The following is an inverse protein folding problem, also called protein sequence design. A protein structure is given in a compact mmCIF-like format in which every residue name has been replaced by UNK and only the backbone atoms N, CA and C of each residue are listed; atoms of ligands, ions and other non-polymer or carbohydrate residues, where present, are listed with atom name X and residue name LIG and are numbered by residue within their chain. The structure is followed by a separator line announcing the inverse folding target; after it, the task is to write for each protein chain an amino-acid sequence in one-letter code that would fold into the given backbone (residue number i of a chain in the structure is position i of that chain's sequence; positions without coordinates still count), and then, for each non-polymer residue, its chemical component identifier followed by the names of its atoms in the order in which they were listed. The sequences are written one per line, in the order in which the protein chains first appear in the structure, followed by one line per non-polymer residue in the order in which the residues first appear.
data_IF_480354554143
#
_entry.id   IF_480354554143
#
_cell.length_a   1.000
_cell.length_b   1.000
_cell.length_c   1.000
_cell.angle_alpha   90.00
_cell.angle_beta   90.00
_cell.angle_gamma   90.00
#
_symmetry.space_group_name_H-M   'P 1'
#
loop_
_entity.id
_entity.type
_entity.pdbx_description
1 polymer ?
#
# COMPACT_ATOMS: atom_id res chain seq x y z
N UNK A 1 -15.73 12.35 46.75
CA UNK A 1 -14.93 11.99 45.95
C UNK A 1 -14.86 10.62 45.25
N UNK A 2 -15.07 10.95 44.19
CA UNK A 2 -15.81 9.31 43.11
C UNK A 2 -14.56 9.89 42.25
N UNK A 3 -13.65 8.64 41.91
CA UNK A 3 -12.29 8.54 41.29
C UNK A 3 -12.47 7.89 40.17
N UNK A 4 -13.08 8.46 39.21
CA UNK A 4 -13.15 8.44 38.03
C UNK A 4 -11.67 7.73 37.33
N UNK A 5 -11.34 6.24 37.60
CA UNK A 5 -10.44 5.38 37.15
C UNK A 5 -10.87 6.08 35.56
N UNK A 6 -10.20 6.71 34.87
CA UNK A 6 -10.10 6.48 33.52
C UNK A 6 -9.05 5.22 33.12
N UNK A 7 -9.59 3.87 32.84
CA UNK A 7 -8.69 3.05 31.80
C UNK A 7 -7.77 3.95 31.07
N UNK A 8 -6.75 4.43 31.25
CA UNK A 8 -5.57 4.46 30.09
C UNK A 8 -5.19 3.46 29.05
N UNK A 9 -6.30 2.67 28.82
CA UNK A 9 -5.83 1.87 27.92
C UNK A 9 -5.67 2.14 26.30
N UNK A 10 -3.98 2.56 26.44
CA UNK A 10 -3.59 3.36 25.33
C UNK A 10 -4.15 2.76 24.45
N UNK A 11 -4.44 3.64 23.07
CA UNK A 11 -5.50 3.20 22.15
C UNK A 11 -4.42 2.43 20.98
N UNK A 12 -4.94 1.12 21.17
CA UNK A 12 -4.18 0.66 20.27
C UNK A 12 -4.75 0.74 18.79
N UNK A 13 -5.42 1.18 18.15
CA UNK A 13 -5.79 2.24 17.00
C UNK A 13 -4.36 2.61 16.15
N UNK A 14 -3.26 3.30 17.04
CA UNK A 14 -2.19 4.33 16.83
C UNK A 14 -0.96 3.79 16.29
N UNK A 15 0.27 3.61 15.26
CA UNK A 15 0.65 3.26 14.94
C UNK A 15 1.81 4.73 14.62
N UNK A 16 3.56 4.44 15.26
CA UNK A 16 4.19 5.88 14.99
C UNK A 16 4.89 5.58 13.79
N UNK A 17 5.15 5.95 12.60
CA UNK A 17 5.79 5.64 11.49
C UNK A 17 7.28 6.16 11.79
N UNK A 18 7.56 7.12 12.86
CA UNK A 18 8.82 7.68 13.02
C UNK A 18 9.49 6.78 13.62
N UNK A 19 9.72 5.60 14.06
CA UNK A 19 10.16 4.31 14.63
C UNK A 19 10.82 3.44 13.09
N UNK A 20 10.13 3.45 11.93
CA UNK A 20 9.93 2.71 10.87
C UNK A 20 11.09 3.61 9.67
N UNK A 21 10.97 5.42 9.79
CA UNK A 21 11.47 5.85 8.86
C UNK A 21 11.96 7.07 9.26
N UNK A 22 12.70 8.15 8.19
CA UNK A 22 13.34 9.07 8.86
C UNK A 22 11.87 10.06 8.66
N UNK A 23 12.35 11.42 8.51
CA UNK A 23 10.72 12.22 8.08
C UNK A 23 11.63 12.52 6.50
N UNK A 24 10.05 12.44 5.72
CA UNK A 24 10.07 12.52 4.34
C UNK A 24 10.67 11.73 3.53
N UNK A 25 11.27 10.35 4.03
CA UNK A 25 11.72 9.20 3.66
C UNK A 25 10.06 7.93 2.98
N UNK A 26 9.34 8.45 3.74
CA UNK A 26 7.90 7.79 3.01
C UNK A 26 7.27 8.55 2.14
N UNK A 27 7.25 8.23 0.94
CA UNK A 27 6.44 8.79 -0.28
C UNK A 27 5.12 8.01 -0.07
N UNK A 28 4.37 7.08 0.15
CA UNK A 28 3.49 5.92 0.06
C UNK A 28 3.56 5.16 1.35
N UNK A 29 2.16 4.56 1.26
CA UNK A 29 1.93 3.64 2.43
C UNK A 29 0.95 2.71 2.43
N UNK A 30 0.56 1.66 2.36
CA UNK A 30 -0.38 0.65 2.23
C UNK A 30 -0.27 0.12 3.28
N UNK A 31 -1.50 -0.52 3.97
CA UNK A 31 -1.71 -1.98 4.82
C UNK A 31 -2.54 -3.07 3.85
N UNK A 32 -2.32 -4.49 4.07
CA UNK A 32 -3.13 -5.27 3.41
C UNK A 32 -2.84 -6.46 3.70
N UNK A 33 -3.46 -7.76 3.24
CA UNK A 33 -3.38 -9.53 3.87
C UNK A 33 -2.42 -9.79 2.50
N UNK A 34 -0.78 -9.09 2.05
CA UNK A 34 -0.22 -9.97 0.91
C UNK A 34 0.26 -10.66 1.14
N UNK A 35 0.69 -11.49 2.10
CA UNK A 35 1.31 -12.94 2.48
C UNK A 35 0.54 -13.51 2.91
N UNK A 36 -0.31 -13.34 3.90
CA UNK A 36 -0.85 -14.22 4.80
C UNK A 36 -2.51 -13.46 4.53
N UNK A 37 -3.19 -14.49 4.54
CA UNK A 37 -5.07 -13.58 4.95
C UNK A 37 -5.14 -13.08 6.25
N UNK A 38 -4.51 -13.86 7.30
CA UNK A 38 -4.75 -13.61 8.67
C UNK A 38 -4.00 -12.76 9.13
N UNK A 39 -2.60 -12.40 8.27
CA UNK A 39 -1.86 -11.61 9.19
C UNK A 39 -1.46 -9.82 7.65
N UNK A 40 -1.62 -8.97 9.02
CA UNK A 40 -1.67 -7.54 8.05
C UNK A 40 -0.08 -7.13 7.85
N UNK A 41 0.07 -6.55 6.69
CA UNK A 41 1.40 -6.38 6.37
C UNK A 41 1.46 -4.71 6.26
N UNK A 42 2.33 -4.17 6.40
CA UNK A 42 2.23 -2.75 6.50
C UNK A 42 3.97 -2.51 5.17
N UNK A 43 3.80 -2.11 4.03
CA UNK A 43 4.10 -1.28 3.29
C UNK A 43 4.67 -0.44 2.53
N UNK A 44 5.95 0.27 2.78
CA UNK A 44 6.32 1.77 3.08
C UNK A 44 7.04 2.00 1.57
N UNK A 45 6.29 2.90 0.41
CA UNK A 45 7.34 3.13 -0.40
C UNK A 45 8.27 4.23 0.33
N UNK A 46 9.64 3.85 -0.37
CA UNK A 46 10.73 5.06 0.50
C UNK A 46 11.76 4.90 -0.76
N UNK A 47 11.73 5.88 -1.60
CA UNK A 47 12.21 6.01 -2.61
C UNK A 47 12.44 4.80 -3.70
N UNK A 48 13.26 4.21 -3.93
CA UNK A 48 13.70 3.10 -4.63
C UNK A 48 13.41 1.79 -4.20
N UNK A 49 12.71 1.55 -3.20
CA UNK A 49 12.55 0.52 -2.17
C UNK A 49 11.25 0.49 -1.48
N UNK A 50 10.73 -0.36 -1.11
CA UNK A 50 9.49 -1.14 -0.56
C UNK A 50 10.27 -1.94 0.69
N UNK A 51 9.56 -1.03 2.15
CA UNK A 51 10.24 -1.56 3.28
C UNK A 51 8.77 -2.51 3.52
N UNK A 52 9.05 -4.05 3.88
CA UNK A 52 7.74 -4.61 4.46
C UNK A 52 7.93 -4.51 6.18
N UNK A 53 6.75 -5.33 6.73
CA UNK A 53 6.74 -5.25 7.66
C UNK A 53 5.36 -6.07 8.06
N UNK A 54 5.27 -6.61 9.14
CA UNK A 54 4.32 -7.64 9.48
C UNK A 54 3.71 -7.00 10.78
N UNK A 55 2.18 -7.13 10.49
CA UNK A 55 1.85 -6.89 12.02
C UNK A 55 1.92 -8.30 13.08
N UNK A 56 2.32 -8.13 14.11
CA UNK A 56 2.63 -9.12 15.57
C UNK A 56 2.23 -8.70 16.44
N UNK A 57 0.64 -9.28 16.12
CA UNK A 57 -0.45 -9.12 17.63
C UNK A 57 0.56 -9.65 19.21
N UNK A 58 0.65 -10.11 19.09
CA UNK A 58 1.14 -10.85 20.76
C UNK A 58 2.40 -9.32 21.25
N UNK A 59 2.79 -8.55 20.66
CA UNK A 59 3.94 -8.01 20.75
C UNK A 59 3.85 -6.08 20.89
N UNK A 60 2.64 -6.14 20.26
CA UNK A 60 2.05 -4.58 19.29
C UNK A 60 2.89 -4.38 18.50
N UNK A 61 3.06 -4.78 17.70
CA UNK A 61 4.12 -3.96 17.21
C UNK A 61 4.25 -4.60 15.54
N UNK A 62 5.26 -4.41 14.79
CA UNK A 62 5.34 -4.16 13.36
C UNK A 62 7.10 -4.70 12.71
N UNK A 63 6.76 -6.04 12.95
CA UNK A 63 8.31 -7.24 12.64
C UNK A 63 8.54 -6.57 11.16
N UNK A 64 10.05 -6.25 11.18
CA UNK A 64 11.08 -6.15 9.49
C UNK A 64 10.76 -7.58 9.40
N UNK A 65 10.41 -7.85 8.06
CA UNK A 65 10.50 -8.55 6.86
C UNK A 65 11.31 -8.71 5.71
N UNK A 66 11.25 -7.49 4.78
CA UNK A 66 12.32 -7.63 3.63
C UNK A 66 12.23 -5.43 3.35
N UNK A 67 13.29 -5.66 2.57
CA UNK A 67 13.34 -4.25 1.72
C UNK A 67 13.57 -5.07 0.11
N UNK A 68 12.38 -4.54 -0.65
CA UNK A 68 12.22 -5.09 -2.09
C UNK A 68 12.52 -3.89 -3.07
N UNK A 69 13.87 -3.86 -3.62
CA UNK A 69 13.97 -2.91 -4.70
C UNK A 69 13.00 -2.82 -5.48
N UNK A 70 13.11 -1.59 -6.14
CA UNK A 70 12.42 -1.05 -7.24
C UNK A 70 12.83 -0.21 -7.69
N UNK A 71 13.36 -1.01 -9.63
CA UNK A 71 13.73 0.01 -10.60
C UNK A 71 13.03 1.75 -10.24
N UNK A 72 12.05 2.02 -10.28
CA UNK A 72 11.70 3.34 -9.89
C UNK A 72 11.02 3.76 -9.21
N UNK A 73 11.57 5.02 -8.83
CA UNK A 73 10.99 5.91 -7.57
C UNK A 73 9.47 5.68 -7.79
N UNK A 74 8.51 5.34 -6.85
CA UNK A 74 7.49 5.26 -6.42
C UNK A 74 6.97 6.38 -6.32
N UNK A 75 5.63 6.54 -7.07
CA UNK A 75 5.11 7.68 -6.63
C UNK A 75 3.97 7.40 -5.71
N UNK A 76 3.08 6.44 -5.67
CA UNK A 76 1.77 6.17 -4.77
C UNK A 76 1.99 4.36 -4.86
N UNK A 77 1.26 3.59 -3.56
CA UNK A 77 0.80 2.42 -3.83
C UNK A 77 -0.41 2.47 -3.00
N UNK A 78 -1.39 1.52 -4.06
CA UNK A 78 -2.66 1.06 -3.43
C UNK A 78 -2.39 -0.29 -3.24
N UNK A 79 -3.73 -0.85 -2.14
CA UNK A 79 -4.23 -2.26 -1.63
C UNK A 79 -5.10 -2.65 -2.81
N UNK A 80 -5.45 -3.21 -3.83
CA UNK A 80 -6.06 -3.92 -4.06
C UNK A 80 -6.97 -5.40 -3.61
N UNK A 81 -8.35 -5.19 -2.45
CA UNK A 81 -8.52 -6.22 -2.19
C UNK A 81 -8.96 -7.36 -2.46
N UNK A 82 -8.86 -8.78 -2.43
CA UNK A 82 -8.86 -9.57 -3.22
C UNK A 82 -10.34 -10.58 -2.21
N UNK A 83 -11.40 -10.82 -2.28
CA UNK A 83 -12.25 -11.86 -1.55
C UNK A 83 -12.07 -13.23 -1.56
N UNK A 84 -10.88 -13.78 -2.35
CA UNK A 84 -10.72 -15.15 -2.00
C UNK A 84 -9.00 -15.37 -2.37
N UNK A 85 -8.60 -14.19 -1.91
CA UNK A 85 -7.16 -14.18 -2.63
C UNK A 85 -6.18 -13.63 -1.57
N UNK A 86 -4.73 -13.51 -1.70
CA UNK A 86 -4.47 -12.67 -1.16
C UNK A 86 -4.52 -11.43 -2.08
N UNK A 87 -4.42 -10.24 -1.48
CA UNK A 87 -4.42 -8.77 -1.67
C UNK A 87 -3.17 -8.37 -2.58
N UNK A 88 -3.95 -7.81 -3.77
CA UNK A 88 -2.98 -7.25 -4.79
C UNK A 88 -1.90 -5.92 -4.17
N UNK A 89 -0.92 -5.95 -4.89
CA UNK A 89 -0.18 -4.01 -4.97
C UNK A 89 0.16 -3.81 -5.48
N UNK A 90 -0.85 -2.84 -5.65
CA UNK A 90 -0.77 -1.97 -6.56
C UNK A 90 0.45 -1.31 -6.74
N UNK A 91 1.44 -0.48 -7.72
CA UNK A 91 2.62 0.32 -7.55
C UNK A 91 2.37 1.22 -9.04
N UNK A 92 2.48 2.08 -8.38
CA UNK A 92 2.61 3.63 -9.72
C UNK A 92 3.81 4.49 -9.61
N UNK A 93 4.89 4.24 -10.59
CA UNK A 93 6.19 5.09 -10.43
C UNK A 93 5.84 6.62 -11.01
N UNK A 94 6.72 7.31 -10.74
CA UNK A 94 6.68 8.68 -10.98
C UNK A 94 6.53 8.68 -12.48
N UNK A 95 6.99 8.15 -13.08
CA UNK A 95 7.36 8.07 -14.86
C UNK A 95 5.56 7.49 -15.11
N UNK A 96 4.41 7.43 -14.37
CA UNK A 96 3.29 6.78 -14.51
C UNK A 96 3.38 5.54 -15.30
N UNK A 97 4.25 4.33 -15.12
CA UNK A 97 3.81 3.40 -15.52
C UNK A 97 3.63 2.83 -14.03
N UNK A 98 2.72 1.70 -14.50
CA UNK A 98 2.09 0.62 -13.43
C UNK A 98 2.47 -0.66 -13.06
N UNK A 99 2.06 -1.39 -12.01
CA UNK A 99 2.52 -2.67 -11.54
C UNK A 99 1.68 -3.33 -10.71
N UNK A 100 0.69 -3.98 -11.27
CA UNK A 100 -0.34 -4.49 -10.01
C UNK A 100 0.57 -6.36 -9.73
N UNK A 101 0.85 -6.53 -8.46
CA UNK A 101 1.54 -7.16 -8.05
C UNK A 101 0.90 -8.49 -7.31
N UNK A 102 0.78 -9.49 -6.93
CA UNK A 102 0.76 -10.50 -6.04
C UNK A 102 1.65 -11.26 -5.49
N UNK A 103 1.59 -11.78 -4.23
CA UNK A 103 2.27 -12.55 -3.89
C UNK A 103 2.52 -13.83 -4.19
N UNK A 104 3.72 -14.17 -4.37
CA UNK A 104 3.53 -15.67 -4.89
C UNK A 104 4.89 -16.74 -4.12
N UNK A 105 4.34 -17.03 -3.29
CA UNK A 105 5.30 -17.71 -2.09
C UNK A 105 6.51 -17.32 -1.62
N UNK A 106 7.72 -16.67 -2.36
CA UNK A 106 8.62 -16.24 -2.03
C UNK A 106 9.10 -14.25 -3.02
N UNK A 107 8.22 -14.39 -3.59
CA UNK A 107 8.09 -12.70 -4.21
C UNK A 107 6.75 -12.47 -5.18
N UNK A 108 6.81 -11.16 -5.30
CA UNK A 108 5.66 -10.36 -5.74
C UNK A 108 5.80 -10.87 -7.31
N UNK A 109 4.94 -11.10 -7.58
CA UNK A 109 4.59 -12.05 -9.26
C UNK A 109 3.87 -10.76 -9.88
N UNK A 110 4.08 -10.31 -10.84
CA UNK A 110 3.01 -9.15 -11.84
C UNK A 110 2.35 -9.78 -12.41
N UNK A 111 1.01 -9.57 -11.81
CA UNK A 111 -0.38 -9.52 -12.98
C UNK A 111 -0.54 -9.08 -14.18
N UNK A 112 -0.06 -7.48 -13.81
CA UNK A 112 -0.64 -6.89 -14.81
C UNK A 112 0.66 -5.63 -14.55
N UNK A 113 1.05 -4.69 -15.81
CA UNK A 113 1.80 -3.84 -16.05
C UNK A 113 1.13 -2.97 -17.20
N UNK A 114 1.34 -1.62 -17.33
CA UNK A 114 0.66 -0.47 -18.07
C UNK A 114 0.85 0.67 -18.06
N UNK A 115 1.10 1.83 -18.48
CA UNK A 115 1.60 2.66 -18.62
C UNK A 115 0.11 4.06 -18.68
N UNK A 116 0.07 5.21 -17.78
CA UNK A 116 -1.33 5.63 -17.81
C UNK A 116 -0.92 7.12 -18.79
N UNK A 117 -0.17 7.21 -19.37
CA UNK A 117 0.05 8.17 -20.47
C UNK A 117 -0.30 7.67 -22.08
N UNK A 118 0.05 6.18 -21.76
CA UNK A 118 -0.11 5.38 -23.05
C UNK A 118 -1.97 4.66 -23.12
N UNK A 119 -2.59 4.90 -21.68
CA UNK A 119 -3.68 4.50 -21.23
C UNK A 119 -4.78 5.91 -21.74
N UNK A 120 -4.54 7.51 -21.60
CA UNK A 120 -5.24 8.59 -21.44
C UNK A 120 -4.96 8.66 -23.08
N UNK A 121 -4.05 8.05 -23.79
CA UNK A 121 -3.77 8.58 -25.50
C UNK A 121 -5.60 8.55 -26.25
N UNK A 122 -6.33 7.68 -25.81
CA UNK A 122 -7.40 7.34 -26.76
C UNK A 122 -8.23 8.04 -26.07
N UNK A 123 -8.31 8.26 -24.72
CA UNK A 123 -9.26 8.70 -23.81
C UNK A 123 -9.19 10.78 -24.64
N UNK A 124 -8.02 10.89 -24.80
CA UNK A 124 -8.08 12.50 -25.32
C UNK A 124 -8.30 12.49 -26.59
N UNK A 125 -8.20 11.95 -27.44
CA UNK A 125 -9.43 11.62 -28.75
C UNK A 125 -10.17 11.44 -29.03
N UNK A 126 -10.90 10.78 -27.94
CA UNK A 126 -12.66 10.96 -27.84
C UNK A 126 -13.00 10.70 -26.58
N UNK A 127 -13.00 12.01 -25.73
CA UNK A 127 -13.20 12.54 -24.78
C UNK A 127 -14.84 11.69 -24.03
N UNK A 128 -15.58 11.73 -24.68
CA UNK A 128 -17.43 11.64 -24.01
C UNK A 128 -17.52 10.22 -23.79
N UNK A 129 -16.71 9.61 -25.05
CA UNK A 129 -17.21 7.55 -24.96
C UNK A 129 -16.43 6.96 -23.50
N UNK A 130 -15.44 8.21 -23.20
CA UNK A 130 -14.82 6.97 -21.31
C UNK A 130 -14.88 7.67 -20.72
N UNK A 131 -15.79 8.83 -20.14
CA UNK A 131 -16.18 9.95 -18.84
C UNK A 131 -16.82 8.95 -17.61
N UNK A 132 -15.65 8.51 -17.04
CA UNK A 132 -16.77 8.57 -15.82
C UNK A 132 -17.71 9.75 -15.20
N UNK A 133 -18.93 9.24 -15.44
CA UNK A 133 -20.20 9.89 -15.35
C UNK A 133 -20.12 10.39 -13.58
N UNK A 134 -19.12 10.84 -13.22
CA UNK A 134 -19.08 11.67 -11.66
C UNK A 134 -20.63 12.83 -11.43
N UNK A 135 -21.90 11.58 -11.33
CA UNK A 135 -23.03 12.63 -11.08
C UNK A 135 -22.93 12.55 -9.77
N UNK A 136 -22.61 13.85 -8.69
CA UNK A 136 -23.32 13.61 -7.32
C UNK A 136 -24.78 13.44 -7.57
N UNK A 137 -25.10 12.59 -6.35
CA UNK A 137 -26.39 12.38 -6.04
C UNK A 137 -26.76 12.81 -4.63
#
# INVERSE_FOLDING_TARGET
MDNFRRSDEERKDVFYLETLALPGEIQSMVVGRFFDKNVETLVLAKSTYLSIFQNNEEEDSYDFVDHIQVYKEVYCLCTSVQPHSLDCLFVLSIGGEWLLLQWNKTRFFPLATGSLLKAIQPLMKTPEQRRFRLDPV
#
